data_IF_633977818859
#
_entry.id   IF_633977818859
#
_cell.length_a   1.000
_cell.length_b   1.000
_cell.length_c   1.000
_cell.angle_alpha   90.00
_cell.angle_beta   90.00
_cell.angle_gamma   90.00
#
_symmetry.space_group_name_H-M   'P 1'
#
loop_
_entity.id
_entity.type
_entity.pdbx_description
1 polymer ?
#
# COMPACT_ATOMS: atom_id res chain seq x y z
N UNK A 1 6.68 12.55 43.77
CA UNK A 1 5.79 11.49 43.12
C UNK A 1 5.03 12.25 42.56
N UNK A 2 5.18 12.35 41.27
CA UNK A 2 4.32 12.95 40.28
C UNK A 2 3.85 11.91 39.28
N UNK A 3 3.30 11.37 39.45
CA UNK A 3 2.18 10.20 38.39
C UNK A 3 1.94 10.32 37.12
N UNK A 4 2.97 9.95 35.84
CA UNK A 4 2.78 9.91 35.06
C UNK A 4 1.57 8.54 34.43
N UNK A 5 0.02 9.10 34.46
CA UNK A 5 -1.25 8.81 33.69
C UNK A 5 -0.78 8.85 32.10
N UNK A 6 -0.83 7.29 32.09
CA UNK A 6 -0.40 6.67 30.73
C UNK A 6 -1.35 6.93 29.28
N UNK A 7 -2.17 7.28 29.65
CA UNK A 7 -3.74 7.00 28.50
C UNK A 7 -4.25 8.96 27.93
N UNK A 8 -3.74 9.66 27.91
CA UNK A 8 -4.14 11.21 26.73
C UNK A 8 -4.47 10.80 25.67
N UNK A 9 -5.38 10.76 24.97
CA UNK A 9 -5.24 10.23 23.36
C UNK A 9 -4.31 11.46 22.73
N UNK A 10 -4.27 12.98 22.78
CA UNK A 10 -3.34 13.58 22.98
C UNK A 10 -1.89 13.31 21.89
N UNK A 11 -1.36 12.55 22.62
CA UNK A 11 -0.58 11.77 22.77
C UNK A 11 -0.46 10.75 21.48
N UNK A 12 -1.41 10.30 20.99
CA UNK A 12 -1.30 9.08 19.98
C UNK A 12 -1.82 9.81 18.61
N UNK A 13 -2.22 11.05 18.48
CA UNK A 13 -2.49 11.95 17.45
C UNK A 13 -1.02 12.60 17.07
N UNK A 14 -0.25 13.08 18.19
CA UNK A 14 0.62 13.85 17.83
C UNK A 14 2.01 12.81 17.27
N UNK A 15 2.10 11.21 17.83
CA UNK A 15 2.62 10.29 17.35
C UNK A 15 2.33 10.27 15.94
N UNK A 16 1.21 9.91 15.48
CA UNK A 16 0.72 9.56 14.05
C UNK A 16 1.31 10.84 13.60
N UNK A 17 1.17 12.00 14.11
CA UNK A 17 1.26 13.26 12.98
C UNK A 17 2.93 13.04 12.74
N UNK A 18 3.48 13.04 13.94
CA UNK A 18 5.36 12.95 13.96
C UNK A 18 5.48 11.76 12.79
N UNK A 19 4.77 10.38 13.11
CA UNK A 19 4.86 9.42 12.06
C UNK A 19 4.89 9.52 10.96
N UNK A 20 3.65 10.26 10.27
CA UNK A 20 3.43 10.76 9.65
C UNK A 20 4.27 12.10 8.64
N UNK A 21 4.93 12.47 9.36
CA UNK A 21 6.00 13.52 9.20
C UNK A 21 7.56 13.25 8.56
N UNK A 22 7.77 11.83 9.46
CA UNK A 22 8.96 11.29 8.43
C UNK A 22 8.71 10.13 7.58
N UNK A 23 7.54 10.29 6.95
CA UNK A 23 7.20 9.03 5.48
C UNK A 23 7.59 9.88 5.07
N UNK A 24 8.44 9.33 3.90
CA UNK A 24 8.91 10.29 2.59
C UNK A 24 8.27 9.40 1.65
N UNK A 25 7.21 8.72 2.08
CA UNK A 25 6.07 8.45 0.85
C UNK A 25 4.90 8.94 1.27
N UNK A 26 4.08 9.63 0.13
CA UNK A 26 3.16 10.27 0.48
C UNK A 26 1.93 10.40 -0.15
N UNK A 27 2.26 9.67 -1.86
CA UNK A 27 1.70 9.55 -3.01
C UNK A 27 2.24 7.78 -3.16
N UNK A 28 1.21 6.72 -3.55
CA UNK A 28 1.10 5.68 -4.08
C UNK A 28 0.19 5.28 -5.20
N UNK A 29 0.99 4.89 -6.25
CA UNK A 29 0.46 4.35 -7.49
C UNK A 29 0.63 2.90 -7.56
N UNK A 30 -0.24 2.16 -7.96
CA UNK A 30 -0.87 0.86 -7.68
C UNK A 30 -1.34 0.64 -9.68
N UNK A 31 -0.29 -0.28 -10.08
CA UNK A 31 -0.53 -0.23 -11.84
C UNK A 31 -0.99 -1.74 -12.09
N UNK A 32 -2.10 -2.01 -12.64
CA UNK A 32 -2.41 -4.07 -12.77
C UNK A 32 -2.71 -3.99 -14.52
N UNK A 33 -2.17 -5.19 -15.13
CA UNK A 33 -2.76 -5.40 -15.98
C UNK A 33 -2.96 -6.95 -16.14
N UNK A 34 -4.03 -7.54 -16.54
CA UNK A 34 -4.58 -8.86 -16.86
C UNK A 34 -4.07 -9.11 -18.35
N UNK A 35 -3.35 -10.45 -18.50
CA UNK A 35 -3.36 -10.76 -19.96
C UNK A 35 -4.31 -11.57 -19.74
N UNK A 36 -4.75 -12.30 -21.31
CA UNK A 36 -5.65 -12.91 -21.32
C UNK A 36 -5.24 -14.60 -21.38
N UNK A 37 -3.71 -15.18 -20.80
CA UNK A 37 -3.00 -16.01 -20.24
C UNK A 37 -3.50 -16.55 -18.78
N UNK A 38 -4.25 -15.65 -18.25
CA UNK A 38 -4.82 -15.49 -16.62
C UNK A 38 -3.58 -15.17 -15.80
N UNK A 39 -2.48 -14.28 -16.43
CA UNK A 39 -1.52 -13.69 -15.70
C UNK A 39 -2.01 -12.64 -15.18
N UNK A 40 -1.61 -11.75 -14.21
CA UNK A 40 -1.90 -10.74 -13.33
C UNK A 40 -0.47 -9.73 -13.25
N UNK A 41 -0.24 -9.01 -14.09
CA UNK A 41 1.15 -8.50 -14.13
C UNK A 41 0.85 -7.45 -13.06
N UNK A 42 1.64 -6.50 -11.89
CA UNK A 42 1.71 -5.36 -11.65
C UNK A 42 2.89 -4.54 -10.77
N UNK A 43 2.65 -3.29 -10.67
CA UNK A 43 3.65 -2.76 -10.09
C UNK A 43 2.97 -1.05 -8.96
N UNK A 44 3.84 -1.34 -8.45
CA UNK A 44 4.32 -0.38 -6.66
C UNK A 44 4.69 0.81 -6.97
N UNK A 45 4.25 1.92 -7.14
CA UNK A 45 5.43 3.21 -7.05
C UNK A 45 4.99 3.85 -5.94
N UNK A 46 5.70 4.36 -5.27
CA UNK A 46 5.41 5.43 -4.40
C UNK A 46 6.66 6.36 -4.29
N UNK A 47 6.01 7.86 -3.57
CA UNK A 47 6.92 9.01 -3.65
C UNK A 47 6.01 10.17 -2.72
N UNK A 48 7.33 11.23 -2.47
CA UNK A 48 7.08 12.00 -1.85
C UNK A 48 5.87 13.48 -2.49
N UNK A 49 5.27 13.89 -1.42
CA UNK A 49 4.44 14.49 -2.11
C UNK A 49 4.65 15.31 -3.11
N UNK A 50 5.90 16.47 -3.39
CA UNK A 50 6.16 17.25 -4.09
C UNK A 50 7.26 17.11 -5.28
N UNK A 51 7.33 15.21 -5.30
CA UNK A 51 8.18 14.66 -6.18
C UNK A 51 7.40 15.00 -7.80
N UNK A 52 8.41 14.40 -9.01
CA UNK A 52 7.46 13.75 -9.64
C UNK A 52 7.66 12.29 -10.12
N UNK A 53 6.82 12.02 -10.85
CA UNK A 53 7.00 10.09 -10.82
C UNK A 53 8.17 10.43 -11.61
N UNK A 54 8.91 8.82 -11.31
CA UNK A 54 10.04 8.15 -12.21
C UNK A 54 10.14 7.20 -12.26
N UNK A 55 11.19 6.12 -12.25
CA UNK A 55 11.47 4.91 -12.55
C UNK A 55 12.00 4.31 -10.90
N UNK A 56 12.91 5.80 -10.50
CA UNK A 56 13.18 5.54 -9.25
C UNK A 56 12.40 4.99 -7.97
N UNK A 57 10.78 5.78 -7.92
CA UNK A 57 10.05 5.71 -7.20
C UNK A 57 9.28 4.04 -7.36
N UNK A 58 9.27 3.27 -8.30
CA UNK A 58 9.54 2.03 -7.98
C UNK A 58 9.43 1.15 -7.14
N UNK A 59 8.90 0.26 -6.46
CA UNK A 59 8.83 -0.02 -4.79
C UNK A 59 8.58 -1.69 -5.15
N UNK A 60 8.00 -2.11 -6.21
CA UNK A 60 7.50 -3.61 -6.63
C UNK A 60 7.81 -3.90 -7.75
N UNK A 61 8.04 -4.61 -8.46
CA UNK A 61 6.87 -4.97 -9.83
C UNK A 61 7.32 -6.48 -9.68
N UNK A 62 5.50 -7.23 -10.10
CA UNK A 62 5.54 -8.56 -10.20
C UNK A 62 4.82 -9.29 -10.95
N UNK A 63 4.56 -10.48 -11.00
CA UNK A 63 3.69 -10.93 -12.05
C UNK A 63 2.93 -12.12 -10.87
N UNK A 64 1.45 -12.49 -10.54
CA UNK A 64 0.89 -13.84 -10.11
C UNK A 64 -0.24 -14.14 -11.08
N UNK A 65 -0.26 -15.28 -11.28
CA UNK A 65 -1.36 -16.12 -11.71
C UNK A 65 -2.53 -15.51 -11.13
N UNK A 66 -3.73 -15.41 -11.60
CA UNK A 66 -5.10 -14.71 -11.44
C UNK A 66 -5.56 -15.28 -12.56
N UNK A 67 -6.69 -16.54 -12.21
CA UNK A 67 -7.41 -17.21 -12.50
C UNK A 67 -8.79 -16.46 -13.71
N UNK A 68 -9.43 -15.99 -12.25
CA UNK A 68 -10.28 -15.14 -12.80
C UNK A 68 -10.67 -13.76 -13.52
N UNK A 69 -11.57 -13.67 -14.64
CA UNK A 69 -10.96 -12.66 -15.12
C UNK A 69 -11.58 -10.92 -14.48
N UNK A 70 -10.75 -10.15 -14.56
CA UNK A 70 -11.22 -8.82 -13.97
C UNK A 70 -12.21 -8.14 -14.89
N UNK A 71 -13.17 -8.20 -14.56
CA UNK A 71 -14.97 -7.91 -15.96
C UNK A 71 -15.01 -6.30 -14.78
N UNK A 72 -14.91 -6.15 -13.95
CA UNK A 72 -15.55 -4.85 -13.16
C UNK A 72 -14.21 -4.32 -12.44
N UNK A 73 -14.62 -3.00 -12.21
CA UNK A 73 -13.57 -2.33 -11.26
C UNK A 73 -13.52 -2.97 -10.04
N UNK A 74 -14.55 -3.18 -9.49
CA UNK A 74 -14.97 -4.40 -8.19
C UNK A 74 -13.55 -5.57 -7.85
N UNK A 75 -13.93 -6.16 -9.21
CA UNK A 75 -12.63 -7.43 -9.26
C UNK A 75 -11.50 -7.01 -9.45
N UNK A 76 -11.21 -5.46 -10.08
CA UNK A 76 -9.76 -4.92 -10.02
C UNK A 76 -9.54 -4.92 -8.37
N UNK A 77 -10.35 -4.25 -7.83
CA UNK A 77 -10.43 -3.84 -6.41
C UNK A 77 -10.20 -5.21 -5.50
N UNK A 78 -10.50 -6.09 -5.53
CA UNK A 78 -10.51 -6.97 -4.64
C UNK A 78 -9.42 -7.95 -5.14
N UNK A 79 -8.78 -8.01 -6.23
CA UNK A 79 -7.46 -8.48 -6.60
C UNK A 79 -6.21 -7.61 -6.55
N UNK A 80 -6.71 -6.38 -6.08
CA UNK A 80 -5.21 -5.74 -5.38
C UNK A 80 -5.49 -5.80 -3.98
N UNK A 81 -6.27 -5.98 -3.40
CA UNK A 81 -6.34 -5.89 -1.52
C UNK A 81 -5.48 -7.60 -1.70
N UNK A 82 -6.20 -8.60 -2.34
CA UNK A 82 -5.92 -9.73 -1.88
C UNK A 82 -3.73 -9.96 -2.34
N UNK A 83 -3.25 -9.40 -3.51
CA UNK A 83 -1.81 -9.05 -3.72
C UNK A 83 -1.37 -8.18 -2.57
N UNK A 84 -2.06 -7.12 -2.37
CA UNK A 84 -1.74 -6.15 -1.17
C UNK A 84 -1.16 -7.15 0.26
N UNK A 85 -2.62 -7.82 0.66
CA UNK A 85 -2.31 -9.00 1.79
C UNK A 85 -1.22 -9.91 1.65
N UNK A 86 -1.27 -10.79 0.26
CA UNK A 86 -0.50 -11.96 0.25
C UNK A 86 1.06 -11.75 0.05
N UNK A 87 1.43 -10.37 -0.33
CA UNK A 87 2.49 -10.11 -0.53
C UNK A 87 3.50 -8.94 0.06
N UNK A 88 2.84 -7.95 0.41
CA UNK A 88 3.17 -6.64 1.03
C UNK A 88 2.89 -6.26 2.56
N UNK A 89 1.80 -7.37 2.84
CA UNK A 89 1.53 -7.07 4.60
C UNK A 89 1.74 -8.69 4.83
N UNK A 90 2.30 -9.26 4.87
CA UNK A 90 2.32 -10.91 5.52
C UNK A 90 2.17 -10.67 6.90
N UNK A 91 0.94 -11.13 7.86
CA UNK A 91 0.38 -11.16 8.76
C UNK A 91 -0.15 -9.74 9.86
N UNK A 92 -0.09 -9.28 8.65
CA UNK A 92 -0.71 -7.45 9.02
C UNK A 92 -2.10 -6.96 9.84
N UNK A 93 -2.95 -8.05 9.01
CA UNK A 93 -4.57 -7.49 9.20
C UNK A 93 -5.18 -9.05 10.22
N UNK A 94 -5.14 -9.32 11.35
CA UNK A 94 -5.52 -10.23 12.38
C UNK A 94 -6.27 -9.35 13.01
#
# INVERSE_FOLDING_TARGET
MYGFAPNHPLHDVERQNVIRRMSRYRQVRLTFTQETSGRLSYSVYAKGMQDGWNEHHLILRDQVRHAEPLVTIEDVYGAIMAILREQMLPGSLD
#
